data_IF_412499978387
#
_entry.id   IF_412499978387
#
_cell.length_a   1.000
_cell.length_b   1.000
_cell.length_c   1.000
_cell.angle_alpha   90.00
_cell.angle_beta   90.00
_cell.angle_gamma   90.00
#
_symmetry.space_group_name_H-M   'P 1'
#
loop_
_entity.id
_entity.type
_entity.pdbx_description
1 polymer ?
#
# COMPACT_ATOMS: atom_id res chain seq x y z
N UNK A 1 12.73 -16.21 -12.42
CA UNK A 1 13.50 -16.95 -12.58
C UNK A 1 14.72 -16.36 -12.26
N UNK A 2 15.31 -15.09 -12.70
CA UNK A 2 15.83 -14.09 -11.53
C UNK A 2 15.88 -13.62 -10.54
N UNK A 3 14.71 -13.16 -10.02
CA UNK A 3 14.26 -12.90 -9.23
C UNK A 3 14.67 -13.88 -8.07
N UNK A 4 14.26 -15.22 -8.40
CA UNK A 4 14.31 -16.40 -7.64
C UNK A 4 15.35 -16.58 -7.58
N UNK A 5 16.43 -16.66 -8.40
CA UNK A 5 18.12 -17.05 -8.21
C UNK A 5 18.51 -15.61 -6.78
N UNK A 6 18.11 -14.30 -7.31
CA UNK A 6 18.83 -13.86 -6.29
C UNK A 6 18.52 -14.05 -5.45
N UNK A 7 17.80 -14.48 -4.92
CA UNK A 7 16.67 -14.74 -3.46
C UNK A 7 17.76 -16.01 -2.96
N UNK A 8 17.38 -17.04 -3.44
CA UNK A 8 18.05 -18.59 -3.24
C UNK A 8 19.76 -17.77 -3.28
N UNK A 9 20.50 -17.60 -3.87
CA UNK A 9 21.88 -16.69 -3.45
C UNK A 9 21.73 -16.10 -2.16
N UNK A 10 20.93 -14.85 -1.67
CA UNK A 10 20.99 -13.64 -0.59
C UNK A 10 20.61 -14.86 0.74
N UNK A 11 19.79 -16.25 0.59
CA UNK A 11 19.34 -16.94 1.61
C UNK A 11 19.99 -17.90 2.28
N UNK A 12 21.19 -18.33 1.38
CA UNK A 12 22.01 -18.96 1.02
C UNK A 12 22.96 -19.68 2.18
N UNK A 13 22.68 -20.65 3.34
CA UNK A 13 23.21 -21.23 4.68
C UNK A 13 22.58 -20.57 5.36
N UNK A 14 21.60 -19.88 5.24
CA UNK A 14 20.69 -19.07 6.16
C UNK A 14 19.84 -20.34 6.07
N UNK A 15 18.75 -20.66 7.89
CA UNK A 15 18.02 -21.18 8.13
C UNK A 15 16.50 -20.48 7.52
N UNK A 16 15.46 -21.22 7.05
CA UNK A 16 14.49 -20.33 7.41
C UNK A 16 13.30 -20.82 7.52
N UNK A 17 12.75 -20.28 8.13
CA UNK A 17 11.66 -20.53 9.35
C UNK A 17 9.89 -20.63 9.13
N UNK A 18 10.00 -19.72 8.27
CA UNK A 18 8.38 -19.68 7.40
C UNK A 18 8.59 -19.40 6.34
N UNK A 19 7.17 -19.35 4.96
CA UNK A 19 7.50 -18.89 3.77
C UNK A 19 6.15 -18.14 4.38
N UNK A 20 6.59 -16.43 3.37
CA UNK A 20 5.43 -15.32 3.56
C UNK A 20 4.65 -15.11 2.56
N UNK A 21 2.89 -14.93 2.46
CA UNK A 21 2.76 -14.83 1.03
C UNK A 21 1.66 -13.93 1.08
N UNK A 22 1.44 -12.94 0.31
CA UNK A 22 -0.09 -12.26 0.03
C UNK A 22 -0.92 -13.14 -0.72
N UNK A 23 -2.48 -13.67 -0.27
CA UNK A 23 -2.76 -14.27 -1.21
C UNK A 23 -4.30 -13.73 -1.63
N UNK A 24 -4.24 -12.75 -1.75
CA UNK A 24 -5.99 -11.71 -1.80
C UNK A 24 -5.32 -10.47 -1.47
N UNK A 25 -5.98 -9.61 -2.09
CA UNK A 25 -5.93 -8.22 -1.65
C UNK A 25 -5.85 -7.24 -0.64
N UNK A 26 -7.35 -8.14 0.50
CA UNK A 26 -7.96 -7.57 1.22
C UNK A 26 -8.65 -8.89 1.89
N UNK A 27 -8.13 -8.82 3.35
CA UNK A 27 -8.56 -9.84 4.50
C UNK A 27 -10.22 -9.62 4.28
N UNK A 28 -11.04 -9.67 3.79
CA UNK A 28 -12.27 -9.76 3.55
C UNK A 28 -12.64 -10.61 2.39
N UNK A 29 -14.37 -11.23 2.70
CA UNK A 29 -14.48 -12.41 2.30
C UNK A 29 -15.09 -11.96 0.22
N UNK A 30 -15.05 -12.53 -0.80
CA UNK A 30 -15.08 -12.24 -2.10
C UNK A 30 -13.87 -11.54 -2.33
N UNK A 31 -12.53 -11.29 -1.45
CA UNK A 31 -11.44 -10.73 -2.41
C UNK A 31 -10.61 -11.12 -2.77
N UNK A 32 -10.86 -11.66 -4.08
CA UNK A 32 -9.68 -12.31 -5.04
C UNK A 32 -9.10 -11.81 -6.37
N UNK A 33 -7.78 -12.06 -6.58
CA UNK A 33 -7.43 -11.28 -7.83
C UNK A 33 -6.24 -12.29 -8.65
N UNK A 34 -6.19 -13.17 -9.70
CA UNK A 34 -5.67 -14.12 -9.97
C UNK A 34 -4.36 -13.95 -10.28
N UNK A 35 -3.79 -12.94 -10.29
CA UNK A 35 -2.26 -12.72 -9.52
C UNK A 35 -1.99 -13.24 -8.47
N UNK A 36 -2.33 -13.17 -7.72
CA UNK A 36 -1.77 -13.60 -6.41
C UNK A 36 -1.72 -15.29 -6.09
N UNK A 37 -2.55 -16.06 -6.61
CA UNK A 37 -2.82 -17.37 -7.39
C UNK A 37 -1.39 -17.70 -7.69
N UNK A 38 -0.33 -16.93 -8.33
CA UNK A 38 0.71 -17.42 -8.81
C UNK A 38 1.45 -17.04 -7.73
N UNK A 39 2.38 -16.31 -7.32
CA UNK A 39 2.20 -16.14 -6.06
C UNK A 39 2.51 -17.36 -5.01
N UNK A 40 1.04 -17.39 -4.51
CA UNK A 40 0.81 -18.28 -3.33
C UNK A 40 0.88 -20.11 -4.00
N UNK A 41 1.19 -20.12 -5.53
CA UNK A 41 1.37 -21.82 -5.68
C UNK A 41 3.27 -21.51 -5.92
N UNK A 42 3.52 -20.92 -6.03
CA UNK A 42 5.17 -21.16 -5.84
C UNK A 42 5.80 -20.86 -4.09
N UNK A 43 4.74 -20.11 -3.59
CA UNK A 43 4.93 -20.28 -1.85
C UNK A 43 4.81 -21.71 -1.13
N UNK A 44 3.59 -22.07 -1.87
CA UNK A 44 2.87 -23.63 -0.91
C UNK A 44 4.28 -24.40 -1.63
N UNK A 45 4.80 -24.49 -2.69
CA UNK A 45 5.78 -25.63 -2.88
C UNK A 45 6.94 -25.15 -2.26
N UNK A 46 7.21 -23.63 -2.00
CA UNK A 46 8.82 -23.70 -1.60
C UNK A 46 8.27 -23.61 0.19
N UNK A 47 6.95 -23.92 0.74
CA UNK A 47 7.17 -24.18 1.90
C UNK A 47 7.23 -25.71 2.28
N UNK A 48 6.53 -26.72 1.56
CA UNK A 48 6.15 -28.38 1.35
C UNK A 48 7.62 -28.25 1.33
N UNK A 49 7.83 -27.92 0.08
CA UNK A 49 9.75 -28.55 0.03
C UNK A 49 10.73 -28.15 1.01
N UNK A 50 10.54 -26.80 1.70
CA UNK A 50 10.86 -26.78 3.14
C UNK A 50 11.02 -26.93 3.95
N UNK A 51 9.81 -27.82 4.44
CA UNK A 51 8.74 -28.53 5.68
C UNK A 51 8.65 -27.70 6.49
N UNK A 52 8.78 -26.05 6.27
CA UNK A 52 8.36 -24.93 7.18
C UNK A 52 6.62 -24.26 6.56
N UNK A 53 6.48 -23.90 7.71
CA UNK A 53 4.88 -23.07 7.91
C UNK A 53 4.76 -22.37 6.64
N UNK A 54 3.55 -22.30 5.89
CA UNK A 54 3.35 -21.14 4.80
C UNK A 54 2.30 -19.83 5.99
N UNK A 55 2.55 -18.77 5.71
CA UNK A 55 1.77 -17.28 6.45
C UNK A 55 0.87 -17.35 5.30
N UNK A 56 0.02 -17.06 5.49
CA UNK A 56 -0.83 -16.44 4.26
C UNK A 56 -1.36 -15.25 4.95
N UNK A 57 -1.34 -14.19 4.54
CA UNK A 57 -1.45 -12.76 4.43
C UNK A 57 -2.32 -12.02 3.01
N UNK A 58 -3.35 -10.95 3.75
CA UNK A 58 -3.63 -10.01 2.52
C UNK A 58 -2.67 -9.47 1.83
N UNK A 59 -2.45 -9.09 0.93
CA UNK A 59 -1.91 -7.33 -0.01
C UNK A 59 -1.73 -6.43 1.07
N UNK A 60 -2.76 -5.51 1.34
CA UNK A 60 -3.11 -4.38 2.35
C UNK A 60 -2.63 -4.84 3.76
N UNK A 61 -2.43 -5.79 4.64
CA UNK A 61 -2.13 -6.35 5.47
C UNK A 61 -0.25 -6.45 5.55
N UNK A 62 -0.03 -6.76 4.39
CA UNK A 62 1.63 -6.74 4.04
C UNK A 62 1.96 -5.18 4.09
N UNK A 63 1.24 -4.79 3.37
CA UNK A 63 1.51 -3.20 3.44
C UNK A 63 1.62 -2.47 4.62
N UNK A 64 0.51 -2.59 5.55
CA UNK A 64 0.64 -2.46 6.98
C UNK A 64 1.97 -2.79 7.94
N UNK A 65 1.71 -3.72 7.71
CA UNK A 65 3.43 -4.41 8.54
C UNK A 65 4.27 -3.86 7.84
N UNK A 66 4.49 -3.93 6.52
CA UNK A 66 5.87 -2.93 5.90
C UNK A 66 6.16 -1.94 6.13
N UNK A 67 5.18 -1.02 6.16
CA UNK A 67 5.07 0.50 7.11
C UNK A 67 5.54 0.20 7.87
N UNK A 68 4.61 -0.39 9.52
CA UNK A 68 5.42 -0.16 10.75
C UNK A 68 6.82 -0.36 11.02
N UNK A 69 7.11 -1.72 10.34
CA UNK A 69 8.67 -2.09 10.24
C UNK A 69 9.43 -0.87 9.61
N UNK A 70 9.59 -0.46 8.81
CA UNK A 70 10.08 0.48 8.19
C UNK A 70 10.25 1.55 9.12
N UNK A 71 9.23 1.99 9.82
CA UNK A 71 9.00 3.08 10.89
C UNK A 71 9.65 2.88 12.16
N UNK A 72 9.85 1.55 12.23
CA UNK A 72 10.59 0.98 13.76
C UNK A 72 9.42 0.52 14.55
N UNK A 73 7.69 0.77 14.31
CA UNK A 73 6.63 0.69 14.86
C UNK A 73 6.01 -0.59 15.01
N UNK A 74 6.59 -2.14 15.04
CA UNK A 74 5.86 -3.00 14.83
C UNK A 74 5.16 -3.29 16.33
N UNK A 75 5.38 -2.32 17.27
CA UNK A 75 4.71 -2.60 18.34
C UNK A 75 2.67 -2.45 18.29
N UNK A 76 2.76 -1.45 16.97
CA UNK A 76 1.49 -1.14 16.66
C UNK A 76 0.53 -1.60 15.81
N UNK A 77 1.21 -3.15 15.37
CA UNK A 77 0.44 -4.22 15.46
C UNK A 77 0.01 -5.02 16.20
N UNK A 78 -0.04 -4.46 17.47
CA UNK A 78 -0.81 -5.05 19.17
C UNK A 78 -1.46 -3.85 19.67
N UNK A 79 -1.76 -2.63 18.44
CA UNK A 79 -2.66 -1.85 19.51
C UNK A 79 -3.61 -1.16 17.75
N UNK A 80 -4.87 -0.34 18.12
CA UNK A 80 -5.59 -0.40 17.76
C UNK A 80 -5.01 1.16 17.42
N UNK A 81 -5.26 1.46 15.87
CA UNK A 81 -4.54 2.93 15.05
C UNK A 81 -5.19 3.13 14.03
N UNK A 82 -4.56 4.32 13.48
CA UNK A 82 -5.50 4.75 12.13
C UNK A 82 -4.36 4.48 11.06
N UNK A 83 -4.72 4.05 9.92
CA UNK A 83 -3.23 4.13 8.91
C UNK A 83 -4.45 4.54 7.56
N UNK A 84 -3.25 5.51 6.96
CA UNK A 84 -3.46 6.35 5.44
C UNK A 84 -3.28 4.73 4.57
N UNK A 85 -3.84 4.24 3.92
CA UNK A 85 -3.93 3.23 2.54
C UNK A 85 -3.82 4.04 1.50
N UNK A 86 -1.99 4.99 1.08
CA UNK A 86 -2.19 5.76 -0.31
C UNK A 86 -1.78 5.34 -0.97
N UNK A 87 -1.96 4.80 -2.16
CA UNK A 87 -1.39 4.37 -3.66
C UNK A 87 -1.83 5.06 -4.92
N UNK A 88 -1.21 4.38 -6.19
CA UNK A 88 -1.90 4.67 -7.38
C UNK A 88 -3.47 4.53 -7.77
N UNK A 89 -4.15 3.81 -6.61
CA UNK A 89 -5.08 3.69 -7.12
C UNK A 89 -5.86 3.43 -5.62
N UNK A 90 -5.47 3.86 -4.06
CA UNK A 90 -6.32 3.76 -3.13
C UNK A 90 -5.93 4.58 -2.65
N UNK A 91 -6.69 5.91 -1.75
CA UNK A 91 -6.68 6.52 -0.68
C UNK A 91 -8.09 6.43 0.02
N UNK A 92 -7.47 5.52 1.22
CA UNK A 92 -8.19 5.14 2.25
C UNK A 92 -7.62 5.56 3.52
N UNK A 93 -9.01 5.75 5.07
CA UNK A 93 -8.51 5.55 6.10
C UNK A 93 -8.17 4.19 6.23
N UNK A 94 -7.66 3.63 7.30
CA UNK A 94 -8.33 1.96 7.68
C UNK A 94 -8.00 2.38 9.50
N UNK A 95 -9.25 2.12 9.92
CA UNK A 95 -8.93 1.51 11.49
C UNK A 95 -8.43 0.55 11.63
N UNK A 96 -7.08 -0.03 11.98
CA UNK A 96 -6.55 -1.39 11.93
C UNK A 96 -6.32 -1.69 13.48
N UNK A 97 -6.68 -2.55 14.00
CA UNK A 97 -7.22 -3.44 14.83
C UNK A 97 -6.34 -4.63 15.13
N UNK A 98 -5.58 -5.09 16.11
CA UNK A 98 -4.96 -6.65 16.09
C UNK A 98 -6.05 -7.90 15.99
N UNK A 99 -5.70 -8.74 15.64
CA UNK A 99 -6.18 -10.31 14.98
C UNK A 99 -5.16 -11.02 15.19
N UNK A 100 -5.24 -11.75 16.17
CA UNK A 100 -4.43 -12.68 16.58
C UNK A 100 -2.93 -12.29 15.94
N UNK A 101 -1.58 -13.03 15.25
CA UNK A 101 -0.72 -12.91 14.95
C UNK A 101 -0.73 -11.41 13.46
N UNK A 102 -1.77 -11.64 13.71
CA UNK A 102 -1.65 -10.53 11.97
C UNK A 102 -2.79 -8.88 12.46
N UNK A 103 -3.45 -8.02 11.63
CA UNK A 103 -4.42 -6.93 11.77
C UNK A 103 -5.56 -7.36 11.10
N UNK A 104 -6.66 -6.72 11.24
CA UNK A 104 -7.94 -6.51 10.67
C UNK A 104 -7.70 -5.12 10.47
N UNK A 105 -8.33 -4.82 9.05
CA UNK A 105 -8.24 -3.69 8.33
C UNK A 105 -9.54 -3.42 8.11
N UNK A 106 -10.41 -2.23 8.56
CA UNK A 106 -11.52 -1.79 8.47
C UNK A 106 -11.90 -0.44 7.64
N UNK A 107 -12.07 -0.23 6.54
CA UNK A 107 -12.35 1.31 6.10
C UNK A 107 -13.11 1.87 6.50
N UNK A 108 -12.71 2.89 7.39
CA UNK A 108 -13.56 4.01 7.48
C UNK A 108 -13.61 5.44 7.50
N UNK A 109 -12.90 5.75 5.79
CA UNK A 109 -13.15 6.94 5.30
C UNK A 109 -12.10 6.37 3.92
N UNK A 110 -11.71 7.84 3.39
CA UNK A 110 -11.27 8.06 2.22
C UNK A 110 -11.74 8.87 1.09
N UNK A 111 -11.19 8.85 0.04
CA UNK A 111 -11.79 9.35 -1.02
C UNK A 111 -13.09 9.14 -1.57
N UNK A 112 -13.81 9.59 -2.56
CA UNK A 112 -15.23 9.00 -2.75
C UNK A 112 -15.06 8.75 -4.49
N UNK A 113 -13.73 9.61 -5.12
CA UNK A 113 -13.16 9.60 -6.63
C UNK A 113 -12.40 8.79 -6.73
N UNK A 114 -11.42 10.33 -6.96
CA UNK A 114 -10.27 9.44 -7.49
C UNK A 114 -9.09 9.71 -6.53
N UNK A 115 -7.89 8.39 -6.67
CA UNK A 115 -7.00 8.42 -5.75
C UNK A 115 -5.86 9.53 -5.71
N UNK A 116 -5.54 9.94 -4.57
CA UNK A 116 -4.18 10.81 -4.14
C UNK A 116 -3.05 10.62 -5.36
N UNK A 117 -3.06 9.42 -5.58
CA UNK A 117 -2.03 9.01 -6.95
C UNK A 117 -2.24 9.45 -8.36
N UNK A 118 -3.39 9.24 -8.28
CA UNK A 118 -3.89 9.68 -9.68
C UNK A 118 -3.80 10.85 -9.71
N UNK A 119 -4.53 11.73 -8.65
CA UNK A 119 -4.63 13.48 -8.64
C UNK A 119 -2.89 13.83 -9.15
N UNK A 120 -1.66 13.39 -8.31
CA UNK A 120 -0.39 13.67 -8.25
C UNK A 120 -0.19 13.59 -9.71
N UNK A 121 -0.38 12.17 -10.21
CA UNK A 121 -0.07 11.55 -11.29
C UNK A 121 -0.41 12.84 -12.81
N UNK A 122 -1.83 13.34 -12.72
CA UNK A 122 -2.23 13.64 -13.47
C UNK A 122 -1.71 15.52 -12.99
N UNK A 123 -1.33 15.99 -12.28
CA UNK A 123 -0.67 17.37 -12.09
C UNK A 123 0.14 16.99 -12.77
N UNK A 124 0.99 16.33 -12.60
CA UNK A 124 2.53 16.21 -12.96
C UNK A 124 2.13 15.94 -14.45
N UNK A 125 1.33 15.34 -15.69
CA UNK A 125 0.91 15.19 -16.99
C UNK A 125 0.60 17.12 -17.48
N UNK A 126 0.15 17.59 -16.56
CA UNK A 126 -0.26 18.86 -16.30
C UNK A 126 1.06 19.89 -17.17
N UNK A 127 2.34 19.70 -16.04
CA UNK A 127 3.36 20.10 -16.03
C UNK A 127 4.36 19.69 -16.77
N UNK A 128 3.74 18.82 -17.83
CA UNK A 128 4.70 17.75 -18.61
C UNK A 128 5.88 17.25 -18.01
N UNK A 129 5.58 16.76 -16.79
CA UNK A 129 6.82 16.04 -15.59
C UNK A 129 6.34 14.12 -16.38
N UNK A 130 7.72 13.82 -16.15
CA UNK A 130 7.99 12.25 -16.80
C UNK A 130 6.71 11.58 -15.64
N UNK A 131 6.47 9.90 -16.24
CA UNK A 131 5.50 9.48 -15.25
C UNK A 131 6.59 8.16 -14.59
N UNK A 132 6.40 7.58 -13.55
CA UNK A 132 5.54 8.22 -12.42
C UNK A 132 5.90 9.81 -11.63
N UNK A 133 4.29 10.75 -11.51
CA UNK A 133 5.00 12.08 -11.47
C UNK A 133 5.33 12.65 -9.63
N UNK A 134 5.22 11.83 -8.94
CA UNK A 134 5.07 11.72 -7.55
C UNK A 134 6.44 12.16 -6.90
N UNK A 135 7.82 12.21 -7.48
CA UNK A 135 9.11 12.08 -7.27
C UNK A 135 9.38 13.66 -7.70
N UNK A 136 9.26 13.84 -8.82
CA UNK A 136 9.19 15.10 -9.63
C UNK A 136 8.65 16.24 -8.71
N UNK A 137 7.45 16.00 -8.83
CA UNK A 137 6.21 16.69 -8.05
C UNK A 137 7.13 16.73 -6.36
N UNK A 138 7.87 16.20 -6.01
CA UNK A 138 8.27 16.17 -4.70
C UNK A 138 8.94 16.99 -4.70
N UNK A 139 10.21 16.90 -5.58
CA UNK A 139 10.76 17.78 -5.72
C UNK A 139 10.85 19.35 -5.91
N UNK A 140 9.68 19.68 -6.70
CA UNK A 140 9.30 20.86 -7.10
C UNK A 140 8.65 21.60 -5.88
N UNK A 141 8.04 20.72 -5.13
CA UNK A 141 7.03 21.52 -4.22
C UNK A 141 7.85 21.84 -2.82
N UNK A 142 9.63 21.05 -2.96
CA UNK A 142 10.28 21.97 -2.00
C UNK A 142 10.89 23.21 -2.33
N UNK A 143 10.88 23.29 -3.63
CA UNK A 143 11.51 25.08 -3.93
C UNK A 143 10.01 25.78 -4.15
N UNK A 144 8.81 25.12 -4.14
CA UNK A 144 8.09 26.28 -4.08
C UNK A 144 7.89 27.26 -2.76
N UNK A 145 7.34 28.85 -2.57
CA UNK A 145 7.29 29.65 -1.88
C UNK A 145 6.08 30.10 -1.55
N UNK A 146 4.82 29.82 -2.54
CA UNK A 146 3.72 29.58 -2.49
C UNK A 146 2.95 28.80 -0.98
N UNK A 147 1.83 30.23 -0.61
CA UNK A 147 1.10 29.29 0.46
C UNK A 147 0.22 28.64 -0.06
N UNK A 148 -0.80 28.90 -0.91
CA UNK A 148 -1.49 28.42 -1.79
C UNK A 148 -2.10 27.22 -1.02
N UNK A 149 -3.17 26.69 -0.34
CA UNK A 149 -3.53 25.46 0.13
C UNK A 149 -4.57 25.15 -0.45
N UNK A 150 -5.14 23.92 -1.24
CA UNK A 150 -6.34 23.67 -1.74
C UNK A 150 -7.24 22.78 -0.55
N UNK A 151 -8.29 23.64 -0.21
CA UNK A 151 -9.19 23.21 0.78
C UNK A 151 -10.04 21.63 0.06
N UNK A 152 -9.79 21.08 0.96
CA UNK A 152 -10.94 19.72 0.98
C UNK A 152 -12.07 19.36 1.66
N UNK A 153 -13.00 19.54 1.50
CA UNK A 153 -14.47 19.08 2.30
C UNK A 153 -14.58 18.11 2.74
N UNK A 154 -14.28 17.91 4.00
CA UNK A 154 -14.55 16.22 4.50
C UNK A 154 -16.24 16.15 5.14
N UNK A 155 -16.56 15.18 5.29
CA UNK A 155 -17.86 14.95 5.69
C UNK A 155 -17.95 13.40 5.78
N UNK A 156 -18.20 12.71 7.05
CA UNK A 156 -18.16 11.53 7.18
C UNK A 156 -17.02 10.69 7.53
N UNK A 157 -15.57 11.36 7.35
CA UNK A 157 -14.17 10.80 7.00
C UNK A 157 -14.40 10.69 5.55
N UNK A 158 -15.41 11.26 4.65
CA UNK A 158 -14.53 10.69 2.90
C UNK A 158 -14.70 12.20 2.43
N UNK A 159 -14.01 12.42 1.50
CA UNK A 159 -13.42 13.81 0.63
C UNK A 159 -13.34 13.12 -0.87
N UNK A 160 -13.38 14.24 -1.75
CA UNK A 160 -13.55 14.15 -3.05
C UNK A 160 -11.98 14.98 -3.36
N UNK A 161 -11.10 14.32 -4.32
CA UNK A 161 -9.76 14.84 -5.11
C UNK A 161 -10.01 15.16 -5.97
N UNK A 162 -11.67 15.17 -6.88
CA UNK A 162 -11.58 15.42 -8.15
C UNK A 162 -11.75 17.04 -8.23
N UNK A 163 -12.56 17.92 -7.23
CA UNK A 163 -12.54 19.06 -7.25
C UNK A 163 -11.29 19.92 -6.45
N UNK A 164 -10.58 19.08 -6.32
CA UNK A 164 -8.29 19.66 -6.45
C UNK A 164 -8.13 19.45 -7.80
N UNK A 165 -8.47 18.32 -8.18
CA UNK A 165 -7.55 18.14 -9.41
C UNK A 165 -8.54 19.73 -10.72
N UNK A 166 -9.96 19.93 -10.60
CA UNK A 166 -10.55 20.87 -11.32
C UNK A 166 -9.43 22.30 -10.88
N UNK A 167 -9.37 22.38 -9.76
CA UNK A 167 -8.72 23.68 -9.13
C UNK A 167 -7.48 23.74 -10.00
N UNK A 168 -6.72 22.38 -9.84
CA UNK A 168 -5.05 22.63 -10.79
C UNK A 168 -5.31 22.68 -12.01
N UNK A 169 -6.02 21.98 -12.66
CA UNK A 169 -6.46 22.53 -14.05
C UNK A 169 -6.26 23.87 -14.50
N UNK A 170 -6.87 24.87 -13.48
CA UNK A 170 -7.75 26.06 -13.71
C UNK A 170 -6.61 27.47 -13.67
N UNK A 171 -5.21 27.08 -13.00
CA UNK A 171 -4.17 27.79 -12.58
C UNK A 171 -2.90 27.62 -13.75
#
# INVERSE_FOLDING_TARGET
>A
PELSGRLFSDISGKRIDAVGVSTRPRAVEGSYMPCFMVGYSHAKLLSDALGVPLVEVSHQQGHVAASLWSAGRLDLMEKTHLAWHLSGGTTELLLVEPEGRNVKCTRIGGTTDISAGQLIDRTGQLLELPFPSGKHLDSLSREATGKDVFRVKCRNSEFSLSGVQNKVQQF
#
